data_IF_921869803500
#
_entry.id   IF_921869803500
#
_cell.length_a   1.000
_cell.length_b   1.000
_cell.length_c   1.000
_cell.angle_alpha   90.00
_cell.angle_beta   90.00
_cell.angle_gamma   90.00
#
_symmetry.space_group_name_H-M   'P 1'
#
loop_
_entity.id
_entity.type
_entity.pdbx_description
1 polymer ?
#
# COMPACT_ATOMS: atom_id res chain seq x y z
N UNK A 1 -7.27 -7.38 0.06
CA UNK A 1 -5.80 -6.74 1.13
C UNK A 1 -6.30 -6.18 2.20
N UNK A 2 -6.90 -5.40 2.64
CA UNK A 2 -7.66 -4.66 3.61
C UNK A 2 -8.09 -6.11 4.43
N UNK A 3 -8.76 -6.85 4.11
CA UNK A 3 -8.90 -7.32 5.52
C UNK A 3 -8.11 -8.37 6.06
N UNK A 4 -6.84 -8.82 5.19
CA UNK A 4 -5.68 -9.42 5.59
C UNK A 4 -5.11 -8.04 6.96
N UNK A 5 -5.08 -6.88 6.41
CA UNK A 5 -4.15 -5.70 7.31
C UNK A 5 -4.81 -5.68 8.51
N UNK A 6 -6.32 -5.28 8.27
CA UNK A 6 -7.25 -5.43 9.57
C UNK A 6 -6.60 -6.60 10.01
N UNK A 7 -7.15 -7.92 9.62
CA UNK A 7 -6.85 -9.03 10.79
C UNK A 7 -5.41 -9.13 11.55
N UNK A 8 -4.09 -8.59 10.92
CA UNK A 8 -2.69 -8.12 11.14
C UNK A 8 -2.74 -7.28 12.49
N UNK A 9 -3.74 -6.00 11.90
CA UNK A 9 -3.31 -5.24 12.87
C UNK A 9 -4.27 -5.43 14.33
N UNK A 10 -4.94 -6.62 14.52
CA UNK A 10 -6.10 -6.65 15.74
C UNK A 10 -4.53 -7.73 16.78
N UNK A 11 -3.61 -8.08 16.38
CA UNK A 11 -2.26 -8.36 16.78
C UNK A 11 -1.19 -7.70 17.67
N UNK A 12 -1.33 -6.14 17.67
CA UNK A 12 -0.18 -5.22 18.06
C UNK A 12 -1.15 -4.46 19.15
N UNK A 13 -0.40 -4.28 20.48
CA UNK A 13 -1.00 -3.78 21.30
C UNK A 13 -1.69 -2.19 21.49
N UNK A 14 -0.84 -1.38 20.43
CA UNK A 14 -1.83 -0.40 19.93
C UNK A 14 -1.37 -0.51 18.70
N UNK A 15 -2.85 -0.48 17.87
CA UNK A 15 -3.00 -0.80 16.29
C UNK A 15 -2.86 0.18 16.03
N UNK A 16 -3.45 1.46 16.18
CA UNK A 16 -3.39 3.12 15.78
C UNK A 16 -1.86 3.25 15.17
N UNK A 17 -1.07 2.93 16.08
CA UNK A 17 0.39 3.51 16.32
C UNK A 17 1.13 2.84 15.09
N UNK A 18 0.63 1.57 14.25
CA UNK A 18 1.66 0.65 13.15
C UNK A 18 1.32 1.38 12.02
N UNK A 19 2.52 1.52 11.42
CA UNK A 19 2.95 1.89 10.43
C UNK A 19 2.87 1.07 9.04
N UNK A 20 2.06 1.15 7.93
CA UNK A 20 2.07 0.07 7.01
C UNK A 20 2.69 0.58 5.90
N UNK A 21 3.68 -0.89 5.83
CA UNK A 21 5.11 -0.09 4.50
C UNK A 21 4.38 -1.70 3.43
N UNK A 22 3.85 -1.00 2.43
CA UNK A 22 3.81 -1.33 0.87
C UNK A 22 4.83 -1.31 0.32
N UNK A 23 5.10 -2.82 -0.01
CA UNK A 23 6.37 -2.97 -0.93
C UNK A 23 5.71 -3.89 -1.78
N UNK A 24 7.03 -3.30 -3.04
CA UNK A 24 6.64 -3.36 -4.37
C UNK A 24 7.74 -4.29 -4.97
N UNK A 25 7.54 -5.02 -6.05
CA UNK A 25 9.28 -5.09 -7.03
C UNK A 25 9.66 -3.72 -7.24
N UNK A 26 10.63 -3.21 -7.43
CA UNK A 26 11.44 -2.67 -8.30
C UNK A 26 11.44 -3.07 -9.59
N UNK A 27 11.62 -1.42 -10.23
CA UNK A 27 11.79 -2.45 -12.24
C UNK A 27 12.76 -1.21 -12.42
N UNK A 28 13.40 -1.41 -13.69
CA UNK A 28 14.58 -0.86 -14.10
C UNK A 28 14.10 0.23 -14.64
N UNK A 29 14.60 2.05 -14.71
CA UNK A 29 14.17 3.32 -14.84
C UNK A 29 13.39 3.03 -16.62
N UNK A 30 14.63 2.74 -17.38
CA UNK A 30 14.54 2.19 -18.82
C UNK A 30 12.69 2.14 -19.18
N UNK A 31 12.29 1.10 -18.22
CA UNK A 31 11.02 0.88 -18.71
C UNK A 31 10.10 1.52 -18.45
N UNK A 32 9.94 2.59 -16.88
CA UNK A 32 8.95 3.39 -17.00
C UNK A 32 9.80 4.70 -18.36
N UNK A 33 10.70 5.06 -18.71
CA UNK A 33 10.96 6.60 -18.65
C UNK A 33 10.67 6.36 -20.36
N UNK A 34 11.59 4.69 -21.21
CA UNK A 34 11.44 4.64 -22.85
C UNK A 34 10.04 3.61 -23.28
N UNK A 35 9.68 2.38 -22.31
CA UNK A 35 8.49 1.89 -22.30
C UNK A 35 7.28 2.34 -22.05
N UNK A 36 7.09 3.63 -21.48
CA UNK A 36 5.98 4.18 -20.63
C UNK A 36 5.06 3.15 -19.99
N UNK A 37 5.83 2.21 -19.18
CA UNK A 37 5.21 0.91 -18.47
C UNK A 37 4.18 1.42 -17.00
N UNK A 38 3.00 1.60 -17.31
CA UNK A 38 2.00 1.94 -15.91
C UNK A 38 1.96 1.29 -14.59
N UNK A 39 3.12 0.24 -14.61
CA UNK A 39 3.34 -0.46 -13.42
C UNK A 39 3.49 0.49 -12.08
N UNK A 40 4.23 1.41 -12.31
CA UNK A 40 4.21 2.40 -11.07
C UNK A 40 2.68 3.29 -10.75
N UNK A 41 2.21 3.52 -11.92
CA UNK A 41 0.93 4.07 -11.63
C UNK A 41 -0.40 2.86 -11.15
N UNK A 42 0.07 1.52 -11.77
CA UNK A 42 -1.23 0.63 -10.91
C UNK A 42 -0.96 0.45 -9.62
N UNK A 43 0.79 0.18 -9.54
CA UNK A 43 0.65 0.24 -7.88
C UNK A 43 0.31 1.12 -7.08
N UNK A 44 0.66 2.73 -7.34
CA UNK A 44 -0.20 3.59 -6.43
C UNK A 44 -1.77 3.39 -6.42
N UNK A 45 -2.04 3.58 -7.62
CA UNK A 45 -3.40 3.13 -7.33
C UNK A 45 -3.96 2.07 -6.76
N UNK A 46 -3.32 0.65 -7.01
CA UNK A 46 -3.58 -0.33 -6.52
C UNK A 46 -3.60 -0.22 -4.96
N UNK A 47 -2.91 0.62 -3.94
CA UNK A 47 -2.64 0.92 -2.90
C UNK A 47 -3.64 2.24 -2.62
N UNK A 48 -4.21 2.85 -3.28
CA UNK A 48 -5.29 4.08 -2.89
C UNK A 48 -6.26 3.29 -2.56
N UNK A 49 -6.93 2.64 -3.53
CA UNK A 49 -7.90 1.34 -3.28
C UNK A 49 -8.16 0.88 -1.96
N UNK A 50 -6.87 0.29 -1.70
CA UNK A 50 -6.63 -0.65 -0.27
C UNK A 50 -7.03 0.53 0.81
N UNK A 51 -5.75 1.40 0.85
CA UNK A 51 -6.38 2.24 1.97
C UNK A 51 -7.82 3.33 1.93
N UNK A 52 -8.67 3.36 0.51
CA UNK A 52 -10.00 3.82 0.59
C UNK A 52 -10.92 2.97 1.53
N UNK A 53 -10.60 1.20 1.40
CA UNK A 53 -11.19 0.48 2.11
C UNK A 53 -11.15 -0.09 3.42
N UNK A 54 -9.55 0.18 3.64
CA UNK A 54 -9.19 0.38 4.97
C UNK A 54 -10.01 1.76 5.97
N UNK A 55 -9.95 2.62 5.29
CA UNK A 55 -10.80 4.14 5.91
C UNK A 55 -12.36 3.77 6.19
N UNK A 56 -13.00 3.06 5.17
CA UNK A 56 -14.28 2.84 5.45
C UNK A 56 -14.44 1.79 6.57
N UNK A 57 -13.25 1.43 7.35
CA UNK A 57 -13.44 0.46 8.52
C UNK A 57 -12.55 1.05 9.72
N UNK A 58 -12.73 2.53 9.76
CA UNK A 58 -12.09 3.36 10.31
C UNK A 58 -10.47 3.25 10.53
N UNK A 59 -10.14 2.52 9.64
CA UNK A 59 -8.03 2.31 10.03
C UNK A 59 -7.47 3.06 9.29
N UNK A 60 -7.13 4.38 9.95
CA UNK A 60 -6.45 5.65 9.29
C UNK A 60 -4.89 5.24 9.74
N UNK A 61 -4.12 4.33 9.55
CA UNK A 61 -2.88 4.19 10.01
C UNK A 61 -1.92 5.02 8.79
N UNK A 62 -0.96 5.31 9.32
CA UNK A 62 -0.07 5.73 9.02
C UNK A 62 0.69 5.11 7.21
N UNK A 63 1.08 5.26 6.16
CA UNK A 63 1.59 4.39 4.86
C UNK A 63 2.52 5.28 4.80
N UNK A 64 3.25 4.34 3.67
CA UNK A 64 3.92 4.56 2.63
C UNK A 64 4.25 3.30 1.53
N UNK A 65 4.83 3.59 0.54
CA UNK A 65 4.95 2.71 -0.55
C UNK A 65 6.22 2.65 -1.11
N UNK A 66 6.95 1.09 -1.03
CA UNK A 66 8.08 1.46 -1.34
C UNK A 66 8.39 0.18 -2.73
N UNK A 67 9.02 0.79 -3.77
CA UNK A 67 9.55 -0.41 -5.12
C UNK A 67 10.79 0.45 -5.51
#
# INVERSE_FOLDING_TARGET
MANLIENELKGFDCPEEVMIFFSAHGMPLAYVEEADDPYKAKMEECVDLIVEELEKTKITNAYTLAY
#
